data_IF_940347156487
#
_entry.id   IF_940347156487
#
_cell.length_a   1.000
_cell.length_b   1.000
_cell.length_c   1.000
_cell.angle_alpha   90.00
_cell.angle_beta   90.00
_cell.angle_gamma   90.00
#
_symmetry.space_group_name_H-M   'P 1'
#
loop_
_entity.id
_entity.type
_entity.pdbx_description
1 polymer ?
#
# COMPACT_ATOMS: atom_id res chain seq x y z
N UNK A 1 21.50 -19.14 -17.13
CA UNK A 1 22.01 -18.10 -16.85
C UNK A 1 23.41 -17.81 -15.73
N UNK A 2 24.65 -17.77 -16.14
CA UNK A 2 25.49 -17.88 -15.27
C UNK A 2 26.21 -16.67 -14.99
N UNK A 3 27.09 -16.23 -13.64
CA UNK A 3 26.99 -15.30 -13.40
C UNK A 3 28.15 -14.12 -14.29
N UNK A 4 28.86 -14.85 -15.05
CA UNK A 4 29.26 -14.58 -16.57
C UNK A 4 28.71 -14.27 -16.97
N UNK A 5 27.57 -14.63 -17.49
CA UNK A 5 26.81 -14.31 -18.56
C UNK A 5 26.00 -13.48 -18.25
N UNK A 6 25.36 -12.75 -17.47
CA UNK A 6 24.63 -11.79 -16.37
C UNK A 6 25.66 -10.63 -16.53
N UNK A 7 26.94 -10.71 -15.94
CA UNK A 7 27.78 -9.09 -16.35
C UNK A 7 28.23 -9.21 -17.29
N UNK A 8 28.27 -10.09 -18.78
CA UNK A 8 28.19 -9.80 -19.86
C UNK A 8 27.35 -8.89 -20.61
N UNK A 9 25.71 -9.46 -19.96
CA UNK A 9 24.44 -8.64 -20.45
C UNK A 9 25.06 -7.40 -19.85
N UNK A 10 24.69 -6.91 -18.87
CA UNK A 10 24.90 -6.06 -17.82
C UNK A 10 26.09 -4.91 -18.83
N UNK A 11 26.96 -5.49 -18.81
CA UNK A 11 28.32 -4.74 -19.52
C UNK A 11 27.76 -4.53 -21.15
N UNK A 12 27.38 -5.57 -21.90
CA UNK A 12 26.61 -4.97 -22.95
C UNK A 12 25.34 -4.34 -23.17
N UNK A 13 24.78 -4.18 -22.23
CA UNK A 13 23.89 -2.67 -22.21
C UNK A 13 24.07 -1.62 -21.55
N UNK A 14 25.33 -2.07 -20.59
CA UNK A 14 25.56 -0.66 -20.15
C UNK A 14 26.62 0.05 -21.21
N UNK A 15 27.11 -1.33 -22.14
CA UNK A 15 28.10 0.01 -23.10
C UNK A 15 27.17 -0.02 -24.51
N UNK A 16 26.15 -0.40 -24.74
CA UNK A 16 24.61 -0.09 -25.63
C UNK A 16 24.50 1.09 -25.17
N UNK A 17 24.20 1.89 -24.18
CA UNK A 17 23.80 3.00 -24.17
C UNK A 17 24.45 4.15 -24.55
N UNK A 18 24.12 4.62 -25.66
CA UNK A 18 24.98 6.27 -26.05
C UNK A 18 25.68 7.10 -25.35
N UNK A 19 26.52 7.45 -25.50
CA UNK A 19 26.95 8.95 -25.11
C UNK A 19 26.09 9.64 -24.67
N UNK A 20 24.84 10.09 -25.39
CA UNK A 20 23.74 10.67 -25.45
C UNK A 20 22.47 10.22 -24.67
N UNK A 21 22.83 8.90 -23.97
CA UNK A 21 21.92 8.74 -22.93
C UNK A 21 22.66 8.49 -21.71
N UNK A 22 23.85 8.64 -22.02
CA UNK A 22 24.76 8.26 -20.43
C UNK A 22 24.70 10.52 -19.92
N UNK A 23 24.57 11.48 -20.86
CA UNK A 23 24.84 12.17 -20.91
C UNK A 23 23.74 12.99 -19.92
N UNK A 24 22.56 12.73 -21.04
CA UNK A 24 20.89 12.53 -20.78
C UNK A 24 20.58 12.62 -18.98
N UNK A 25 21.12 11.05 -18.61
CA UNK A 25 21.28 10.71 -17.14
C UNK A 25 22.21 11.93 -16.12
N UNK A 26 23.10 12.84 -16.98
CA UNK A 26 24.26 13.89 -16.44
C UNK A 26 22.81 15.23 -16.16
N UNK A 27 22.09 15.17 -17.11
CA UNK A 27 21.32 16.89 -17.34
C UNK A 27 19.81 16.78 -17.32
N UNK A 28 19.40 16.62 -15.82
CA UNK A 28 17.91 16.93 -15.53
C UNK A 28 17.99 18.91 -15.29
N UNK A 29 16.99 19.40 -16.43
CA UNK A 29 17.36 20.80 -16.19
C UNK A 29 16.48 21.58 -14.99
N UNK A 30 15.37 20.49 -14.78
CA UNK A 30 14.85 21.22 -13.51
C UNK A 30 14.78 21.74 -12.22
N UNK A 31 16.08 22.27 -12.09
CA UNK A 31 16.53 22.16 -10.47
C UNK A 31 17.88 23.72 -10.96
N UNK A 32 17.45 24.23 -11.60
CA UNK A 32 17.93 25.88 -11.48
C UNK A 32 17.73 26.65 -10.70
N UNK A 33 17.77 26.25 -9.08
CA UNK A 33 16.89 27.55 -8.21
C UNK A 33 17.83 27.27 -7.01
N UNK A 34 18.12 28.19 -6.68
CA UNK A 34 19.33 28.63 -5.50
C UNK A 34 19.34 27.74 -4.37
N UNK A 35 18.16 26.90 -4.36
CA UNK A 35 18.01 25.61 -3.16
C UNK A 35 18.55 24.51 -3.46
N UNK A 36 19.38 24.47 -4.38
CA UNK A 36 19.76 23.18 -4.92
C UNK A 36 20.93 22.60 -3.81
N UNK A 37 21.11 23.34 -3.07
CA UNK A 37 22.71 23.36 -2.43
C UNK A 37 22.69 21.92 -1.27
N UNK A 38 22.06 21.22 -1.36
CA UNK A 38 21.81 19.74 -0.58
C UNK A 38 22.67 18.67 -1.45
N UNK A 39 22.18 18.69 -2.18
CA UNK A 39 22.46 17.32 -3.70
C UNK A 39 22.50 18.17 -4.47
N UNK A 40 23.94 18.52 -4.22
CA UNK A 40 24.33 18.46 -6.07
C UNK A 40 24.38 16.81 -6.36
N UNK A 41 23.71 17.02 -7.62
CA UNK A 41 24.23 15.89 -9.00
C UNK A 41 25.84 16.22 -8.80
N UNK A 42 26.16 15.80 -8.50
CA UNK A 42 27.89 15.37 -8.39
C UNK A 42 28.01 14.25 -9.59
N UNK A 43 28.22 14.68 -10.49
CA UNK A 43 28.31 13.91 -11.94
C UNK A 43 28.90 12.65 -10.79
N UNK A 44 28.28 11.63 -11.15
CA UNK A 44 28.98 10.23 -10.76
C UNK A 44 29.53 9.97 -11.84
N UNK A 45 30.88 9.51 -11.23
CA UNK A 45 32.00 8.84 -11.68
C UNK A 45 31.64 7.56 -12.31
N UNK A 46 31.75 7.21 -13.64
CA UNK A 46 31.05 6.02 -14.11
C UNK A 46 31.06 4.44 -13.61
N UNK A 47 32.55 4.44 -13.05
CA UNK A 47 32.38 3.42 -11.86
C UNK A 47 30.99 3.62 -10.60
N UNK A 48 30.48 4.06 -9.86
CA UNK A 48 29.56 5.01 -9.61
C UNK A 48 28.25 4.20 -9.60
N UNK A 49 28.33 5.01 -11.17
CA UNK A 49 27.06 4.61 -12.16
C UNK A 49 26.82 2.76 -11.95
N UNK A 50 27.84 2.26 -12.66
CA UNK A 50 28.04 1.05 -12.67
C UNK A 50 27.95 -0.03 -11.35
N UNK A 51 27.92 0.14 -10.23
CA UNK A 51 27.84 -0.30 -9.20
C UNK A 51 26.60 0.22 -8.49
N UNK A 52 25.91 1.27 -8.64
CA UNK A 52 24.63 0.89 -8.77
C UNK A 52 23.62 0.00 -9.61
N UNK A 53 23.81 0.28 -10.99
CA UNK A 53 23.21 -0.37 -11.85
C UNK A 53 23.26 -2.01 -11.31
N UNK A 54 24.31 -2.21 -11.04
CA UNK A 54 24.70 -3.86 -10.41
C UNK A 54 24.02 -4.13 -9.16
N UNK A 55 24.18 -3.35 -7.71
CA UNK A 55 22.63 -3.03 -7.04
C UNK A 55 21.24 -3.51 -7.07
N UNK A 56 21.13 -2.22 -8.20
CA UNK A 56 19.38 -2.19 -8.62
C UNK A 56 19.40 -3.76 -9.14
N UNK A 57 20.02 -4.29 -9.99
CA UNK A 57 19.95 -5.57 -10.94
C UNK A 57 19.86 -7.00 -9.77
N UNK A 58 20.43 -6.73 -8.83
CA UNK A 58 20.67 -7.68 -8.39
C UNK A 58 19.65 -7.83 -7.07
N UNK A 59 19.25 -6.40 -6.72
CA UNK A 59 17.55 -6.26 -5.55
C UNK A 59 16.78 -7.07 -6.43
N UNK A 60 16.68 -6.23 -7.76
CA UNK A 60 15.62 -6.85 -8.45
C UNK A 60 15.24 -8.12 -8.85
N UNK A 61 16.35 -8.71 -9.39
CA UNK A 61 16.44 -10.22 -9.21
C UNK A 61 16.15 -11.13 -8.40
N UNK A 62 16.94 -10.87 -6.72
CA UNK A 62 16.25 -11.23 -5.92
C UNK A 62 14.84 -10.85 -5.48
N UNK A 63 13.94 -9.93 -5.55
CA UNK A 63 13.11 -9.43 -5.37
C UNK A 63 11.94 -10.31 -6.06
N UNK A 64 11.94 -10.66 -7.49
CA UNK A 64 11.60 -11.19 -8.54
C UNK A 64 11.89 -12.91 -8.35
N UNK A 65 12.63 -13.21 -8.10
CA UNK A 65 12.99 -14.70 -7.63
C UNK A 65 12.25 -15.18 -6.21
N UNK A 66 12.08 -14.42 -5.87
CA UNK A 66 11.99 -14.69 -4.04
C UNK A 66 10.17 -14.80 -3.79
N UNK A 67 10.01 -13.68 -5.01
CA UNK A 67 8.34 -13.37 -5.10
C UNK A 67 7.79 -14.85 -6.20
N UNK A 68 8.55 -15.01 -7.02
CA UNK A 68 7.67 -16.00 -8.21
C UNK A 68 7.96 -17.63 -7.34
N UNK A 69 8.58 -18.05 -6.20
CA UNK A 69 8.58 -19.31 -5.68
C UNK A 69 7.74 -19.30 -4.14
N UNK A 70 7.37 -18.35 -4.01
CA UNK A 70 6.76 -17.64 -2.50
C UNK A 70 5.53 -17.62 -2.94
N UNK A 71 4.64 -17.34 -4.00
CA UNK A 71 3.71 -16.61 -5.00
C UNK A 71 3.03 -17.88 -5.25
N UNK A 72 3.72 -18.75 -6.25
CA UNK A 72 3.25 -19.95 -6.50
C UNK A 72 3.04 -20.89 -5.15
N UNK A 73 3.49 -21.09 -4.29
CA UNK A 73 3.10 -21.84 -2.66
C UNK A 73 2.13 -21.48 -2.37
N UNK A 74 2.13 -19.79 -2.11
CA UNK A 74 1.29 -19.06 -1.51
C UNK A 74 -0.26 -19.40 -2.07
N UNK A 75 -0.20 -19.64 -3.26
CA UNK A 75 -1.75 -19.87 -4.35
C UNK A 75 -2.40 -21.32 -4.00
N UNK A 76 -1.13 -22.10 -3.89
CA UNK A 76 -1.22 -23.47 -4.17
C UNK A 76 -1.86 -24.16 -2.64
N UNK A 77 -1.35 -23.65 -2.08
CA UNK A 77 -1.73 -24.00 -0.52
C UNK A 77 -3.10 -23.25 -0.34
N UNK A 78 -3.36 -22.09 -0.50
CA UNK A 78 -4.26 -20.98 -0.18
C UNK A 78 -5.69 -22.02 -0.87
N UNK A 79 -5.06 -22.38 -2.41
CA UNK A 79 -6.80 -23.23 -3.30
C UNK A 79 -6.96 -24.37 -2.58
N UNK A 80 -5.68 -25.12 -2.19
CA UNK A 80 -6.06 -26.24 -1.59
C UNK A 80 -7.01 -26.12 -0.29
N UNK A 81 -6.82 -25.10 1.06
CA UNK A 81 -7.82 -25.29 1.59
C UNK A 81 -8.92 -24.48 1.74
N UNK A 82 -8.55 -23.32 0.74
CA UNK A 82 -10.19 -23.04 0.07
C UNK A 82 -11.23 -24.47 -0.75
N UNK A 83 -10.59 -25.33 -1.60
CA UNK A 83 -11.04 -26.33 -1.64
C UNK A 83 -11.65 -27.68 -0.92
N UNK A 84 -10.98 -27.74 0.56
CA UNK A 84 -11.18 -28.21 1.55
C UNK A 84 -12.81 -27.57 2.18
N UNK A 85 -13.01 -25.81 2.27
CA UNK A 85 -13.76 -25.43 2.71
C UNK A 85 -14.91 -25.97 1.53
N UNK A 86 -14.79 -25.90 0.76
CA UNK A 86 -15.67 -26.01 -0.68
C UNK A 86 -16.44 -27.06 -0.33
N UNK A 87 -15.46 -28.53 -0.54
CA UNK A 87 -16.19 -29.85 -0.06
C UNK A 87 -17.11 -29.69 1.29
N UNK A 88 -16.99 -29.80 2.02
CA UNK A 88 -17.56 -29.31 3.39
C UNK A 88 -19.30 -28.71 3.09
N UNK A 89 -18.75 -27.38 2.03
CA UNK A 89 -20.50 -26.41 2.05
C UNK A 89 -20.94 -27.18 0.94
N UNK A 90 -20.63 -27.89 0.38
CA UNK A 90 -21.51 -29.03 -0.93
C UNK A 90 -21.59 -30.05 0.14
N UNK A 91 -21.58 -30.36 0.88
CA UNK A 91 -22.22 -31.36 1.65
C UNK A 91 -23.48 -30.81 2.65
N UNK A 92 -24.64 -31.05 2.54
CA UNK A 92 -25.78 -30.21 3.05
C UNK A 92 -25.88 -31.25 4.65
N UNK A 93 -26.01 -32.54 3.97
CA UNK A 93 -26.43 -33.66 5.02
C UNK A 93 -24.76 -33.77 6.24
N UNK A 94 -24.24 -33.16 6.04
CA UNK A 94 -22.72 -33.21 6.84
C UNK A 94 -22.25 -32.32 7.36
N UNK A 95 -22.84 -30.95 7.42
CA UNK A 95 -22.36 -29.59 7.44
C UNK A 95 -22.03 -29.65 9.48
N UNK A 96 -20.92 -29.69 9.50
CA UNK A 96 -20.44 -29.77 10.83
C UNK A 96 -19.80 -28.18 10.92
N UNK A 97 -20.47 -27.54 12.23
CA UNK A 97 -20.50 -25.95 12.29
C UNK A 97 -18.88 -26.11 12.79
N UNK A 98 -18.68 -27.14 13.72
CA UNK A 98 -17.15 -26.39 14.10
C UNK A 98 -15.82 -27.10 13.05
N UNK A 99 -16.35 -27.82 12.48
CA UNK A 99 -14.89 -28.26 11.34
C UNK A 99 -15.35 -27.23 10.29
N UNK A 100 -16.24 -26.64 9.51
CA UNK A 100 -16.27 -25.06 8.88
C UNK A 100 -15.42 -24.57 9.82
N UNK A 101 -16.13 -23.86 10.68
CA UNK A 101 -15.10 -22.95 11.56
C UNK A 101 -13.51 -23.13 11.77
N UNK A 102 -13.31 -24.09 12.01
CA UNK A 102 -11.66 -24.95 11.82
C UNK A 102 -11.73 -24.38 10.29
N UNK A 103 -12.25 -24.86 9.03
CA UNK A 103 -11.48 -24.55 7.83
C UNK A 103 -11.57 -23.06 7.43
N UNK A 104 -12.47 -22.62 8.20
CA UNK A 104 -12.16 -20.62 7.81
C UNK A 104 -11.16 -20.23 8.18
N UNK A 105 -10.61 -20.73 9.47
CA UNK A 105 -9.70 -20.08 10.31
C UNK A 105 -8.57 -20.55 9.52
N UNK A 106 -8.31 -21.96 9.23
CA UNK A 106 -6.97 -22.16 8.36
C UNK A 106 -6.71 -21.55 7.34
N UNK A 107 -7.65 -21.19 6.51
CA UNK A 107 -7.52 -20.71 5.32
C UNK A 107 -7.24 -19.02 5.74
N UNK A 108 -8.09 -18.38 6.75
CA UNK A 108 -7.98 -16.77 6.61
C UNK A 108 -6.74 -16.84 7.12
N UNK A 109 -5.79 -17.43 8.48
CA UNK A 109 -4.63 -17.43 9.01
C UNK A 109 -3.62 -18.04 8.08
N UNK A 110 -3.81 -18.49 7.31
CA UNK A 110 -2.99 -18.86 6.56
C UNK A 110 -3.07 -17.50 5.45
N UNK A 111 -3.97 -17.06 4.98
CA UNK A 111 -3.31 -16.06 3.92
C UNK A 111 -2.99 -14.72 4.54
N UNK A 112 -2.99 -14.20 5.99
CA UNK A 112 -2.91 -13.20 6.30
C UNK A 112 -1.26 -13.17 6.93
N UNK A 113 -1.13 -13.92 7.79
CA UNK A 113 0.40 -14.49 7.55
C UNK A 113 1.31 -14.50 6.93
N UNK A 114 0.81 -15.36 5.48
CA UNK A 114 1.68 -15.14 4.23
C UNK A 114 1.03 -13.99 3.63
N UNK A 115 0.45 -13.28 3.41
CA UNK A 115 0.29 -11.56 3.26
C UNK A 115 1.35 -10.86 4.09
N UNK A 116 0.94 -10.75 5.09
CA UNK A 116 1.93 -10.13 5.65
C UNK A 116 3.85 -10.07 5.55
N UNK A 117 3.65 -12.10 5.80
CA UNK A 117 5.19 -12.19 5.71
C UNK A 117 6.05 -11.61 4.18
N UNK A 118 5.36 -11.60 3.19
CA UNK A 118 5.55 -11.50 1.81
C UNK A 118 5.62 -9.60 2.06
N UNK A 119 4.89 -8.82 2.35
CA UNK A 119 4.54 -7.73 2.32
C UNK A 119 6.09 -7.17 3.41
N UNK A 120 6.56 -7.75 4.51
CA UNK A 120 7.59 -7.41 5.03
C UNK A 120 8.86 -7.46 4.10
N UNK A 121 8.95 -8.49 3.45
CA UNK A 121 10.03 -9.24 2.59
C UNK A 121 10.34 -8.22 1.33
N UNK A 122 9.28 -8.11 0.96
CA UNK A 122 9.22 -6.67 -0.18
C UNK A 122 9.76 -5.60 0.18
N UNK A 123 9.00 -5.04 1.25
CA UNK A 123 9.30 -4.18 2.12
C UNK A 123 11.08 -4.07 2.33
N UNK A 124 11.83 -5.24 2.59
CA UNK A 124 13.06 -4.98 2.71
C UNK A 124 14.10 -5.54 1.58
N UNK A 125 13.25 -5.43 0.33
CA UNK A 125 14.11 -4.94 -1.07
C UNK A 125 14.13 -3.38 -1.10
N UNK A 126 12.97 -2.85 -0.50
CA UNK A 126 12.94 -1.43 -0.57
C UNK A 126 13.94 -0.64 0.18
N UNK A 127 14.37 -1.04 1.23
CA UNK A 127 15.32 -0.47 2.63
C UNK A 127 16.57 -0.96 1.46
N UNK A 128 17.06 -2.25 1.24
CA UNK A 128 18.19 -2.31 0.66
C UNK A 128 18.49 -1.37 -0.29
N UNK A 129 17.40 -1.26 -1.58
CA UNK A 129 17.48 0.19 -2.67
C UNK A 129 17.93 0.98 -2.17
N UNK A 130 16.99 1.98 -1.11
CA UNK A 130 17.61 2.86 -0.36
C UNK A 130 18.68 3.09 0.76
N UNK A 131 19.57 1.68 0.67
CA UNK A 131 20.53 1.65 1.15
C UNK A 131 21.58 2.53 0.88
N UNK A 132 22.69 2.85 1.75
CA UNK A 132 23.29 4.09 1.59
C UNK A 132 23.22 5.70 1.20
N UNK A 133 21.78 5.95 0.88
CA UNK A 133 21.58 7.50 0.66
C UNK A 133 21.37 8.18 1.19
N UNK A 134 20.76 8.17 2.47
CA UNK A 134 20.98 8.49 3.50
C UNK A 134 20.82 7.95 5.27
N UNK A 135 21.55 8.44 6.30
CA UNK A 135 21.40 7.57 7.62
C UNK A 135 20.13 7.56 8.24
N UNK A 136 18.65 8.14 7.47
CA UNK A 136 17.61 7.82 8.21
C UNK A 136 17.37 6.69 6.59
N UNK A 137 16.54 5.99 7.38
CA UNK A 137 15.65 4.59 6.56
C UNK A 137 14.48 5.82 5.80
N UNK A 138 13.59 5.42 4.46
CA UNK A 138 12.23 5.56 4.25
C UNK A 138 11.48 4.85 4.99
N UNK A 139 10.30 5.96 5.47
CA UNK A 139 8.93 5.23 5.98
C UNK A 139 8.13 4.17 5.10
N UNK A 140 7.81 3.13 5.03
CA UNK A 140 7.10 2.70 3.94
C UNK A 140 5.95 1.72 4.90
N UNK A 141 4.57 2.78 4.23
CA UNK A 141 3.18 1.61 4.43
C UNK A 141 2.25 1.76 3.69
N UNK A 142 1.84 0.72 3.34
CA UNK A 142 0.25 0.41 2.60
C UNK A 142 -1.03 0.61 2.81
N UNK A 143 -1.09 1.25 2.35
CA UNK A 143 -2.81 1.80 2.62
C UNK A 143 -3.74 1.58 1.67
N UNK A 144 -5.22 0.62 2.23
CA UNK A 144 -6.09 0.73 1.05
C UNK A 144 -7.37 1.52 1.36
N UNK A 145 -8.15 1.13 0.44
CA UNK A 145 -9.52 1.97 0.15
C UNK A 145 -10.82 1.44 1.03
N UNK A 146 -11.33 2.08 2.32
CA UNK A 146 -12.56 1.82 2.94
C UNK A 146 -13.69 2.56 2.34
N UNK A 147 -15.06 2.01 2.14
CA UNK A 147 -16.24 2.61 2.09
C UNK A 147 -17.03 2.57 3.55
N UNK A 148 -16.33 3.97 4.20
CA UNK A 148 -17.08 4.34 5.80
C UNK A 148 -17.94 5.72 5.40
N UNK A 149 -19.82 5.52 5.65
CA UNK A 149 -20.30 6.52 5.47
C UNK A 149 -20.72 7.25 3.76
N UNK A 150 -20.48 6.28 3.00
CA UNK A 150 -20.93 6.75 1.94
C UNK A 150 -19.80 7.57 1.33
N UNK A 151 -18.59 7.60 1.72
CA UNK A 151 -16.96 8.51 1.65
C UNK A 151 -16.19 6.92 1.63
N UNK A 152 -14.97 7.55 0.92
CA UNK A 152 -13.58 6.75 0.23
C UNK A 152 -12.80 7.23 1.08
N UNK A 153 -12.22 6.41 2.11
CA UNK A 153 -11.39 6.58 3.29
C UNK A 153 -10.42 5.52 2.86
N UNK A 154 -9.13 6.41 2.99
CA UNK A 154 -7.46 5.52 2.78
C UNK A 154 -7.63 5.08 4.20
N UNK A 155 -7.63 3.83 4.58
CA UNK A 155 -6.84 3.40 6.02
C UNK A 155 -5.77 2.60 5.37
N UNK A 156 -5.08 2.33 6.84
CA UNK A 156 -3.91 1.38 7.01
C UNK A 156 -3.82 0.29 6.93
N UNK A 157 -3.44 -0.63 6.00
CA UNK A 157 -3.31 -2.00 5.88
C UNK A 157 -1.86 -2.66 6.60
N UNK A 158 -0.87 -2.11 6.54
CA UNK A 158 0.50 -2.47 6.85
C UNK A 158 1.38 -0.89 6.85
N UNK A 159 1.97 -0.94 8.29
CA UNK A 159 3.39 -0.27 8.90
C UNK A 159 4.16 -0.78 8.86
N UNK A 160 5.39 -0.69 8.01
CA UNK A 160 7.06 -1.11 8.64
C UNK A 160 7.42 -0.66 10.21
N UNK A 161 6.61 0.54 10.58
CA UNK A 161 6.95 1.24 12.13
C UNK A 161 5.63 0.76 12.45
N UNK A 162 5.84 0.87 13.97
CA UNK A 162 4.46 0.97 15.02
C UNK A 162 4.52 2.45 14.79
N UNK A 163 3.31 2.88 13.78
CA UNK A 163 2.94 4.21 14.04
C UNK A 163 1.24 4.52 14.81
N UNK A 164 1.73 4.86 16.27
CA UNK A 164 0.70 5.40 17.00
C UNK A 164 -0.62 6.11 16.91
N UNK A 165 -0.49 6.81 15.21
CA UNK A 165 -1.47 7.58 14.95
C UNK A 165 -2.78 6.97 13.68
N UNK A 166 -3.73 7.37 14.28
CA UNK A 166 -4.57 7.08 13.08
C UNK A 166 -4.52 7.98 11.61
N UNK A 167 -4.07 6.98 10.80
CA UNK A 167 -3.57 7.78 9.09
C UNK A 167 -5.09 7.74 8.04
N UNK A 168 -6.25 7.53 8.28
CA UNK A 168 -6.99 7.60 8.00
C UNK A 168 -7.82 9.10 7.44
N UNK A 169 -7.88 8.43 6.21
CA UNK A 169 -7.91 9.97 5.31
C UNK A 169 -8.96 9.69 4.42
N UNK A 170 -10.22 10.74 3.84
CA UNK A 170 -10.71 11.13 2.78
C UNK A 170 -10.31 10.88 1.95
N UNK A 171 -10.27 10.04 1.04
CA UNK A 171 -9.15 10.65 -0.74
C UNK A 171 -9.15 11.90 -1.18
N UNK A 172 -10.34 12.66 -1.07
CA UNK A 172 -10.67 13.89 -1.50
C UNK A 172 -9.47 15.17 -1.06
N UNK A 173 -9.38 14.76 0.34
CA UNK A 173 -8.71 15.76 1.04
C UNK A 173 -7.48 15.62 1.13
N UNK A 174 -6.90 14.35 0.34
CA UNK A 174 -5.62 14.69 0.09
C UNK A 174 -4.66 14.88 -1.39
N UNK A 175 -4.45 15.73 -1.30
CA UNK A 175 -3.39 15.78 -2.54
C UNK A 175 -3.00 14.77 -3.59
N UNK A 176 -2.03 14.08 -2.86
CA UNK A 176 -1.73 12.91 -3.40
C UNK A 176 -2.81 12.01 -3.82
N UNK A 177 -3.47 11.40 -2.73
CA UNK A 177 -4.61 10.19 -3.07
C UNK A 177 -5.80 10.74 -4.39
N UNK A 178 -5.79 12.23 -4.47
CA UNK A 178 -6.54 12.50 -5.12
C UNK A 178 -6.05 12.53 -6.77
N UNK A 179 -5.06 12.85 -6.58
CA UNK A 179 -3.83 13.05 -7.68
C UNK A 179 -4.42 11.41 -8.53
N UNK A 180 -3.41 10.48 -7.70
CA UNK A 180 -3.46 9.33 -8.50
C UNK A 180 -5.00 8.36 -8.26
N UNK A 181 -6.10 8.87 -7.78
CA UNK A 181 -7.44 8.84 -7.89
C UNK A 181 -7.35 8.96 -9.31
N UNK A 182 -7.52 10.36 -9.74
CA UNK A 182 -7.64 11.32 -10.17
C UNK A 182 -7.15 10.63 -12.28
N UNK A 183 -5.65 10.24 -11.90
CA UNK A 183 -4.72 10.19 -12.70
C UNK A 183 -4.03 8.60 -13.22
N UNK A 184 -4.70 7.90 -12.34
CA UNK A 184 -3.87 5.70 -12.35
C UNK A 184 -2.62 6.05 -12.00
N UNK A 185 -1.99 7.39 -11.73
CA UNK A 185 -0.26 7.63 -11.96
C UNK A 185 0.28 7.26 -10.66
N UNK A 186 1.40 7.31 -10.08
CA UNK A 186 2.50 7.55 -9.01
C UNK A 186 2.38 8.94 -8.57
N UNK A 187 2.47 9.70 -7.47
CA UNK A 187 2.33 10.67 -6.88
C UNK A 187 3.64 10.89 -6.23
N UNK A 188 4.48 11.78 -6.71
CA UNK A 188 5.67 12.07 -5.96
C UNK A 188 6.16 13.68 -5.72
N UNK A 189 5.99 14.20 -4.72
CA UNK A 189 6.75 15.33 -3.97
C UNK A 189 7.56 15.40 -2.91
N UNK A 190 8.65 16.14 -3.46
CA UNK A 190 9.79 15.89 -2.95
C UNK A 190 10.03 17.01 -2.27
N UNK A 191 9.09 18.41 -2.45
CA UNK A 191 9.58 19.84 -1.44
C UNK A 191 8.18 19.93 -1.08
N UNK A 192 7.16 19.13 0.25
CA UNK A 192 6.04 19.47 0.87
C UNK A 192 6.14 20.41 1.63
N UNK A 193 7.22 21.32 2.21
CA UNK A 193 6.44 22.29 3.12
C UNK A 193 6.81 23.39 1.91
N UNK A 194 7.28 23.12 0.85
CA UNK A 194 7.36 24.56 -0.43
C UNK A 194 6.54 24.68 -1.00
N UNK A 195 5.60 23.27 -1.35
CA UNK A 195 4.48 22.92 -1.73
C UNK A 195 3.18 23.64 -1.22
N UNK A 196 2.98 23.34 0.14
CA UNK A 196 2.16 23.90 1.20
C UNK A 196 2.18 25.57 1.41
N UNK A 197 3.61 26.17 1.26
CA UNK A 197 3.22 27.80 1.33
C UNK A 197 2.74 28.02 0.14
N UNK A 198 2.70 27.57 -1.52
CA UNK A 198 2.29 27.62 -2.90
C UNK A 198 0.73 27.32 -2.86
N UNK A 199 0.21 26.89 -1.57
CA UNK A 199 -1.43 25.88 -1.59
C UNK A 199 -1.69 25.13 -2.68
N UNK A 200 -0.40 24.07 -3.10
CA UNK A 200 -0.85 22.78 -3.77
C UNK A 200 -0.51 21.56 -3.54
N UNK A 201 -0.46 21.52 -2.03
CA UNK A 201 -0.07 20.17 -1.57
C UNK A 201 -1.04 20.23 0.12
N UNK A 202 -1.71 19.11 0.01
CA UNK A 202 -2.99 19.09 1.42
C UNK A 202 -3.12 18.18 1.77
N UNK A 203 -2.84 18.02 3.42
CA UNK A 203 -2.69 16.33 4.14
C UNK A 203 -3.34 16.83 5.50
N UNK A 204 -4.10 15.84 5.68
CA UNK A 204 -5.32 15.96 6.77
C UNK A 204 -4.54 16.20 8.36
N UNK A 205 -3.47 15.75 7.98
CA UNK A 205 -2.22 15.41 9.55
C UNK A 205 -1.31 16.76 9.50
N UNK A 206 -1.57 17.59 8.43
CA UNK A 206 -0.65 19.32 8.52
C UNK A 206 -1.91 19.80 9.62
N UNK A 207 -1.03 21.04 10.60
CA UNK A 207 -1.61 21.32 11.44
C UNK A 207 -1.60 23.15 10.49
N UNK A 208 -2.47 23.74 9.70
CA UNK A 208 -3.02 24.36 9.22
C UNK A 208 -2.89 26.21 9.90
N UNK A 209 -2.87 26.12 11.05
CA UNK A 209 -3.10 27.03 11.56
C UNK A 209 -1.24 27.52 12.08
N UNK A 210 -0.84 26.54 12.51
CA UNK A 210 0.49 26.50 12.66
C UNK A 210 1.59 26.59 11.56
N UNK A 211 1.13 26.42 10.41
CA UNK A 211 1.79 26.75 9.49
C UNK A 211 1.59 27.97 9.06
N UNK A 212 0.10 28.59 8.68
CA UNK A 212 -0.10 30.09 8.89
C UNK A 212 0.56 30.91 9.71
N UNK A 213 0.63 30.47 10.92
CA UNK A 213 1.57 31.75 12.08
C UNK A 213 2.97 31.65 11.43
N UNK A 214 3.45 30.47 11.29
CA UNK A 214 5.06 30.46 11.17
C UNK A 214 5.50 31.16 9.52
N UNK A 215 4.12 31.11 8.71
CA UNK A 215 4.54 32.35 7.40
C UNK A 215 4.07 33.49 7.85
N UNK A 216 3.29 33.63 8.59
CA UNK A 216 2.94 35.04 8.99
C UNK A 216 3.95 35.94 9.60
N UNK A 217 5.00 35.16 10.20
CA UNK A 217 6.10 35.97 10.95
C UNK A 217 7.98 35.61 9.84
N UNK A 218 6.99 34.79 8.97
CA UNK A 218 8.84 34.62 7.66
C UNK A 218 9.10 33.60 8.28
N UNK A 219 8.77 32.59 9.36
CA UNK A 219 9.78 31.60 9.61
C UNK A 219 10.03 31.01 8.29
N UNK A 220 11.71 30.63 8.29
CA UNK A 220 12.11 28.71 7.39
C UNK A 220 10.99 27.91 7.82
N UNK A 221 10.16 27.38 6.77
CA UNK A 221 8.88 26.80 7.16
C UNK A 221 9.66 25.17 7.15
N UNK A 222 11.12 24.81 6.69
CA UNK A 222 11.82 23.92 6.76
C UNK A 222 11.87 23.37 8.12
N UNK A 223 12.91 24.25 8.88
CA UNK A 223 13.00 24.68 10.56
C UNK A 223 12.12 23.96 11.43
N UNK A 224 11.14 24.46 11.09
CA UNK A 224 10.35 24.05 12.11
C UNK A 224 8.91 23.32 11.61
N UNK A 225 9.14 22.35 10.13
CA UNK A 225 7.94 21.95 9.61
C UNK A 225 7.67 20.66 10.76
N UNK A 226 8.44 19.79 11.85
CA UNK A 226 8.29 19.01 12.66
C UNK A 226 7.08 19.76 13.28
N UNK A 227 6.86 20.72 13.81
CA UNK A 227 5.76 21.32 14.50
C UNK A 227 4.69 21.55 13.85
N UNK A 228 4.80 21.56 12.27
CA UNK A 228 3.09 21.89 11.69
C UNK A 228 2.47 20.60 11.24
N UNK A 229 2.64 19.33 12.14
CA UNK A 229 2.27 17.94 11.69
C UNK A 229 1.27 18.01 13.27
N UNK A 230 0.23 17.62 13.35
CA UNK A 230 -1.08 17.41 14.01
C UNK A 230 -0.55 15.98 14.80
N UNK A 231 -0.52 15.52 15.81
CA UNK A 231 -0.60 13.80 17.08
C UNK A 231 0.37 14.06 16.61
N UNK A 232 1.46 15.01 16.78
CA UNK A 232 3.17 14.75 16.87
C UNK A 232 3.26 14.66 18.34
N UNK A 233 3.03 13.79 18.98
CA UNK A 233 3.62 13.60 20.52
C UNK A 233 4.51 12.97 20.96
N UNK A 234 5.47 13.53 21.43
CA UNK A 234 6.57 12.52 22.87
C UNK A 234 7.75 11.40 21.67
N UNK A 235 7.28 11.63 20.43
CA UNK A 235 8.97 10.77 19.24
C UNK A 235 9.51 11.21 18.71
N UNK A 236 9.52 13.07 18.86
CA UNK A 236 10.43 13.78 18.78
C UNK A 236 11.91 13.10 18.73
N UNK A 237 12.49 12.14 19.62
CA UNK A 237 13.77 11.57 19.87
C UNK A 237 14.04 10.73 18.04
N UNK A 238 13.32 10.54 17.82
CA UNK A 238 13.39 9.76 16.12
C UNK A 238 13.03 10.69 14.72
N UNK A 239 12.37 11.55 15.18
CA UNK A 239 12.09 12.25 13.70
C UNK A 239 11.15 11.36 12.67
N UNK A 240 10.26 10.51 13.31
CA UNK A 240 9.32 9.63 12.58
C UNK A 240 7.67 10.00 12.22
N UNK A 241 7.23 10.97 12.58
CA UNK A 241 6.38 11.29 12.56
C UNK A 241 5.83 11.97 11.46
N UNK A 242 7.13 13.54 10.71
CA UNK A 242 6.71 14.17 9.37
C UNK A 242 7.55 13.74 8.64
N UNK A 243 7.93 14.28 7.32
CA UNK A 243 8.50 13.79 6.25
C UNK A 243 8.18 15.64 5.38
N UNK A 244 9.38 15.51 4.42
CA UNK A 244 9.20 16.68 3.81
C UNK A 244 9.12 16.04 2.26
N UNK A 245 9.88 14.92 2.01
CA UNK A 245 9.38 13.97 0.24
C UNK A 245 8.36 12.71 0.83
N UNK A 246 7.45 12.33 -0.45
CA UNK A 246 6.45 11.27 -0.58
C UNK A 246 6.63 10.97 -1.77
N UNK A 247 6.64 9.41 -2.05
CA UNK A 247 6.84 8.99 -3.18
C UNK A 247 5.49 7.64 -2.90
N UNK A 248 4.21 8.37 -3.96
CA UNK A 248 3.07 6.93 -3.58
C UNK A 248 2.98 6.24 -4.84
N UNK A 249 2.69 5.31 -4.25
CA UNK A 249 2.69 4.29 -6.04
C UNK A 249 1.22 3.63 -6.08
N UNK A 250 0.71 3.61 -6.73
CA UNK A 250 -0.51 3.19 -7.10
C UNK A 250 -0.45 1.34 -6.88
N UNK A 251 -0.93 0.65 -5.80
CA UNK A 251 -0.92 -1.04 -5.93
C UNK A 251 -2.20 -1.49 -7.14
N UNK A 252 -1.75 -1.52 -8.18
CA UNK A 252 -2.82 -2.62 -9.01
C UNK A 252 -2.23 -3.71 -9.90
N UNK A 253 -3.39 -4.16 -10.30
CA UNK A 253 -3.04 -5.38 -10.87
C UNK A 253 -3.07 -5.61 -12.38
N UNK A 254 -3.05 -4.15 -12.84
CA UNK A 254 -3.96 -3.33 -14.63
C UNK A 254 -2.49 -2.77 -14.84
N UNK A 255 -1.56 -3.12 -14.34
CA UNK A 255 -0.25 -2.35 -15.21
C UNK A 255 0.34 -3.15 -16.66
N UNK A 256 -0.72 -4.05 -16.60
CA UNK A 256 -0.73 -4.76 -18.10
C UNK A 256 -1.79 -5.33 -18.63
N UNK A 257 -1.74 -5.44 -19.98
CA UNK A 257 -2.84 -5.82 -21.09
C UNK A 257 -3.94 -7.07 -20.39
N UNK A 258 -4.93 -7.22 -19.05
CA UNK A 258 -5.66 -8.40 -18.90
C UNK A 258 -6.37 -8.91 -19.78
N UNK A 259 -6.75 -9.81 -19.76
CA UNK A 259 -8.32 -10.42 -21.18
C UNK A 259 -9.38 -9.08 -20.31
N UNK A 260 -10.33 -8.95 -20.92
CA UNK A 260 -11.27 -7.77 -21.00
C UNK A 260 -12.25 -8.70 -19.75
N UNK A 261 -12.46 -10.11 -20.28
CA UNK A 261 -13.61 -10.93 -19.55
C UNK A 261 -13.16 -11.22 -18.24
N UNK A 262 -12.22 -11.14 -17.55
CA UNK A 262 -11.36 -11.16 -16.39
C UNK A 262 -11.60 -9.81 -15.59
N UNK A 263 -11.62 -8.76 -16.29
CA UNK A 263 -11.33 -7.42 -15.81
C UNK A 263 -12.95 -6.54 -15.52
N UNK A 264 -13.84 -7.58 -15.95
CA UNK A 264 -15.25 -6.92 -16.63
C UNK A 264 -15.70 -7.93 -15.05
N UNK A 265 -15.46 -9.63 -15.41
CA UNK A 265 -15.75 -10.05 -14.29
C UNK A 265 -15.12 -9.78 -12.83
N UNK A 266 -13.91 -9.82 -12.69
CA UNK A 266 -13.42 -9.31 -11.13
C UNK A 266 -14.06 -7.63 -10.43
N UNK A 267 -14.33 -6.63 -11.54
CA UNK A 267 -14.90 -5.26 -11.16
C UNK A 267 -15.97 -5.60 -10.88
N UNK A 268 -17.20 -6.33 -11.32
CA UNK A 268 -18.38 -6.42 -11.14
C UNK A 268 -18.63 -7.09 -9.83
N UNK A 269 -17.50 -8.34 -9.15
CA UNK A 269 -17.82 -8.71 -8.08
C UNK A 269 -16.95 -7.98 -7.34
N UNK A 270 -15.79 -6.97 -6.94
CA UNK A 270 -15.35 -5.95 -6.37
C UNK A 270 -16.60 -4.83 -5.89
N UNK A 271 -17.22 -4.69 -7.16
CA UNK A 271 -18.16 -3.31 -6.78
C UNK A 271 -19.09 -3.74 -5.85
N UNK A 272 -19.23 -4.88 -6.17
CA UNK A 272 -20.53 -5.17 -5.39
C UNK A 272 -20.20 -5.22 -3.55
N UNK A 273 -19.50 -5.75 -3.52
CA UNK A 273 -18.22 -6.08 -2.15
C UNK A 273 -17.84 -5.71 -0.98
N UNK A 274 -17.28 -4.31 -2.13
CA UNK A 274 -16.27 -3.27 -1.54
C UNK A 274 -16.47 -1.91 -2.10
N UNK A 275 -17.69 -1.44 -2.87
CA UNK A 275 -18.64 -0.57 -3.10
C UNK A 275 -17.77 0.14 -4.64
N UNK A 276 -18.31 0.85 -4.71
CA UNK A 276 -18.18 1.80 -6.43
C UNK A 276 -16.19 1.65 -6.25
N UNK A 277 -15.52 1.08 -7.00
CA UNK A 277 -14.31 1.27 -8.01
C UNK A 277 -14.13 2.69 -8.18
N UNK A 278 -13.38 3.10 -7.85
CA UNK A 278 -13.24 4.43 -8.86
C UNK A 278 -12.50 3.98 -9.81
N UNK A 279 -14.11 3.88 -10.80
CA UNK A 279 -13.78 3.69 -12.28
C UNK A 279 -14.07 4.97 -12.94
N UNK A 280 -13.19 5.90 -13.55
CA UNK A 280 -13.66 6.57 -14.22
C UNK A 280 -14.17 5.95 -15.85
N UNK A 281 -15.20 6.02 -16.11
CA UNK A 281 -16.44 4.91 -17.19
C UNK A 281 -15.43 4.98 -18.71
N UNK A 282 -14.36 6.45 -18.78
CA UNK A 282 -13.48 6.27 -19.90
C UNK A 282 -12.31 5.74 -20.11
N UNK A 283 -11.97 4.95 -18.76
CA UNK A 283 -10.82 4.64 -18.55
C UNK A 283 -11.41 3.04 -17.83
N UNK A 284 -11.85 2.07 -18.07
CA UNK A 284 -12.13 1.09 -17.95
C UNK A 284 -11.05 0.03 -17.31
N UNK A 285 -9.75 0.22 -17.05
CA UNK A 285 -8.43 -0.40 -16.96
C UNK A 285 -8.20 -0.59 -15.28
N UNK A 286 -8.09 0.42 -14.47
CA UNK A 286 -7.15 0.39 -13.66
C UNK A 286 -7.93 0.47 -11.79
N UNK A 287 -8.36 -0.68 -11.20
CA UNK A 287 -8.76 -0.97 -9.82
C UNK A 287 -7.21 -0.28 -9.52
N UNK A 288 -7.33 0.37 -8.20
CA UNK A 288 -6.16 0.10 -7.07
C UNK A 288 -6.72 0.05 -6.17
N UNK A 289 -5.74 -1.72 -5.74
CA UNK A 289 -6.26 -2.21 -4.29
C UNK A 289 -5.57 -0.82 -3.08
N UNK A 290 -4.91 -0.67 -3.13
CA UNK A 290 -3.77 -0.02 -2.23
C UNK A 290 -2.87 0.96 -2.51
N UNK A 291 -2.14 1.33 -1.22
CA UNK A 291 -1.50 2.84 -1.78
C UNK A 291 0.14 2.49 -1.24
N UNK A 292 1.24 2.53 -2.15
CA UNK A 292 2.41 2.01 -1.36
C UNK A 292 3.37 3.41 -1.24
N UNK A 293 3.03 3.79 -0.21
CA UNK A 293 3.63 4.90 0.35
C UNK A 293 5.19 5.10 1.24
N UNK A 294 5.77 5.83 0.38
CA UNK A 294 7.29 5.68 1.05
C UNK A 294 7.34 7.39 1.36
N UNK A 295 7.96 7.47 2.48
CA UNK A 295 8.18 9.00 3.42
C UNK A 295 9.54 8.87 3.37
N UNK A 296 9.75 10.21 3.04
CA UNK A 296 11.27 10.62 3.96
C UNK A 296 11.23 12.34 4.55
N UNK A 297 12.33 11.97 5.68
CA UNK A 297 12.28 13.42 6.38
C UNK A 297 13.24 14.61 5.17
N UNK A 298 13.91 14.47 4.41
CA UNK A 298 14.19 15.32 3.77
C UNK A 298 14.07 15.69 2.65
N UNK A 299 13.80 16.59 1.81
CA UNK A 299 13.65 17.01 0.83
C UNK A 299 14.89 16.54 -0.31
N UNK A 300 13.76 16.67 -1.67
CA UNK A 300 14.36 16.24 -2.62
C UNK A 300 15.17 14.68 -2.63
N UNK A 301 14.64 14.11 -1.52
CA UNK A 301 15.48 12.63 -1.34
C UNK A 301 15.20 11.22 -2.62
N UNK A 302 13.66 11.82 -3.47
CA UNK A 302 13.66 10.89 -4.20
C UNK A 302 14.18 10.96 -5.50
N UNK A 303 14.34 9.89 -6.24
CA UNK A 303 14.75 10.15 -7.90
C UNK A 303 13.85 9.71 -8.83
N UNK A 304 13.00 10.68 -9.52
CA UNK A 304 11.85 10.41 -10.26
C UNK A 304 12.10 9.31 -10.75
N UNK A 305 13.06 9.23 -11.85
CA UNK A 305 13.39 8.30 -12.73
C UNK A 305 13.18 6.52 -12.00
N UNK A 306 14.52 6.37 -11.12
CA UNK A 306 14.66 4.68 -11.19
C UNK A 306 13.88 4.67 -9.71
N UNK A 307 13.77 5.37 -8.81
CA UNK A 307 12.84 5.00 -7.63
C UNK A 307 11.20 4.75 -7.44
N UNK A 308 10.65 5.45 -9.22
CA UNK A 308 9.25 4.98 -9.44
C UNK A 308 9.04 4.13 -10.32
N UNK A 309 10.10 3.44 -11.00
CA UNK A 309 10.27 1.96 -11.17
C UNK A 309 10.40 0.66 -10.47
N UNK A 310 11.34 1.20 -9.41
CA UNK A 310 11.58 0.07 -8.45
C UNK A 310 9.99 -0.10 -7.61
N UNK A 311 9.53 1.25 -7.32
CA UNK A 311 8.50 1.33 -6.66
C UNK A 311 7.30 0.60 -7.19
N UNK A 312 6.91 0.97 -8.48
CA UNK A 312 6.00 -0.07 -9.31
C UNK A 312 6.19 -1.42 -9.10
N UNK A 313 7.73 -1.92 -9.57
CA UNK A 313 8.06 -3.32 -9.33
C UNK A 313 7.41 -3.70 -8.34
N UNK A 314 7.93 -3.16 -6.93
CA UNK A 314 7.44 -3.79 -5.69
C UNK A 314 5.67 -4.24 -5.47
N UNK A 315 5.28 -2.74 -6.18
CA UNK A 315 3.48 -2.29 -5.77
C UNK A 315 3.13 -3.65 -7.05
N UNK A 316 3.78 -4.10 -7.81
CA UNK A 316 3.11 -5.22 -8.65
C UNK A 316 3.33 -6.48 -8.22
N UNK A 317 5.26 -6.94 -7.32
CA UNK A 317 4.75 -8.29 -6.45
C UNK A 317 3.96 -7.87 -5.68
N UNK A 318 3.53 -6.75 -5.00
CA UNK A 318 2.97 -6.76 -3.62
C UNK A 318 1.08 -6.91 -3.97
N UNK A 319 1.24 -6.61 -4.90
CA UNK A 319 -0.63 -6.87 -5.72
C UNK A 319 -1.52 -8.48 -6.06
N UNK A 320 -0.08 -9.26 -6.30
CA UNK A 320 -0.77 -10.74 -6.33
C UNK A 320 -0.87 -11.12 -4.93
N UNK A 321 -0.51 -10.67 -3.89
CA UNK A 321 -0.63 -11.67 -2.59
C UNK A 321 -2.23 -10.51 -2.01
N UNK A 322 -2.08 -9.14 -2.34
CA UNK A 322 -3.50 -8.72 -1.81
C UNK A 322 -4.79 -9.14 -2.80
N UNK A 323 -4.74 -9.43 -4.22
CA UNK A 323 -5.56 -10.32 -5.08
C UNK A 323 -5.95 -11.44 -4.64
N UNK A 324 -5.08 -12.49 -4.51
CA UNK A 324 -5.29 -13.74 -3.91
C UNK A 324 -6.36 -13.31 -2.92
N UNK A 325 -5.82 -12.53 -1.68
CA UNK A 325 -6.73 -12.39 -0.43
C UNK A 325 -7.98 -11.80 -0.68
N UNK A 326 -8.38 -11.28 -2.13
CA UNK A 326 -9.75 -10.93 -2.20
C UNK A 326 -10.48 -11.55 -2.96
N UNK A 327 -9.70 -12.58 -3.79
CA UNK A 327 -10.46 -13.98 -4.08
C UNK A 327 -10.52 -15.09 -3.86
N UNK A 328 -9.80 -15.36 -2.45
CA UNK A 328 -10.15 -16.26 -1.85
C UNK A 328 -11.10 -15.83 -0.17
N UNK A 329 -11.16 -14.79 -0.02
CA UNK A 329 -11.80 -14.03 1.24
C UNK A 329 -12.93 -13.45 0.66
N UNK A 330 -12.65 -12.30 0.22
CA UNK A 330 -13.40 -11.19 -0.07
C UNK A 330 -14.66 -11.51 -0.99
N UNK A 331 -14.54 -11.42 -2.29
CA UNK A 331 -15.13 -12.31 -2.99
C UNK A 331 -15.86 -13.82 -3.72
N UNK A 332 -15.46 -14.11 -2.45
CA UNK A 332 -15.53 -16.04 -2.34
C UNK A 332 -17.52 -16.24 -2.08
N UNK A 333 -17.78 -16.90 -2.95
CA UNK A 333 -18.90 -17.73 -2.03
C UNK A 333 -18.88 -18.46 -1.12
N UNK A 334 -18.03 -19.26 -1.52
CA UNK A 334 -17.94 -20.02 -0.63
C UNK A 334 -17.06 -19.99 0.59
N UNK A 335 -16.32 -18.66 1.06
CA UNK A 335 -16.14 -18.11 1.96
C UNK A 335 -17.46 -17.56 2.84
N UNK A 336 -18.13 -16.71 2.01
CA UNK A 336 -19.28 -15.53 2.34
C UNK A 336 -20.17 -16.91 3.13
N UNK A 337 -20.91 -17.77 1.99
CA UNK A 337 -21.68 -19.11 2.79
C UNK A 337 -21.46 -19.52 3.61
N UNK A 338 -19.83 -19.93 3.75
CA UNK A 338 -19.77 -20.79 4.85
C UNK A 338 -19.71 -20.04 6.20
N UNK A 339 -19.06 -18.26 6.33
CA UNK A 339 -19.65 -17.24 7.06
C UNK A 339 -21.39 -17.11 7.42
N UNK A 340 -21.88 -17.05 6.61
CA UNK A 340 -23.56 -17.32 6.87
C UNK A 340 -24.08 -18.36 7.96
N UNK A 341 -24.11 -19.56 7.42
CA UNK A 341 -24.23 -20.68 7.86
C UNK A 341 -23.65 -20.82 9.09
N UNK A 342 -22.57 -20.35 10.13
CA UNK A 342 -22.34 -20.57 11.10
C UNK A 342 -22.78 -19.31 11.92
N UNK A 343 -22.82 -18.01 11.29
CA UNK A 343 -23.69 -17.12 12.06
C UNK A 343 -25.05 -17.53 12.07
N UNK A 344 -26.07 -18.42 11.10
CA UNK A 344 -27.10 -18.96 11.37
C UNK A 344 -27.53 -19.80 12.14
N UNK A 345 -25.99 -20.95 12.58
CA UNK A 345 -25.64 -21.83 13.77
C UNK A 345 -25.06 -21.03 15.34
N UNK A 346 -25.56 -19.32 15.54
CA UNK A 346 -25.09 -19.31 16.37
C UNK A 346 -23.85 -18.99 16.67
N UNK A 347 -23.11 -19.72 15.91
CA UNK A 347 -21.17 -20.00 16.24
C UNK A 347 -20.61 -18.59 15.71
N UNK A 348 -20.26 -17.73 16.56
CA UNK A 348 -19.64 -16.15 16.64
C UNK A 348 -18.31 -16.32 15.89
N UNK A 349 -17.58 -16.33 14.82
CA UNK A 349 -16.20 -15.63 14.30
C UNK A 349 -16.60 -14.36 13.74
N UNK A 350 -15.79 -13.84 14.66
CA UNK A 350 -14.94 -12.60 14.50
C UNK A 350 -13.75 -12.34 13.29
N UNK A 351 -14.43 -12.39 11.89
CA UNK A 351 -13.65 -12.39 10.84
C UNK A 351 -13.88 -10.76 10.07
N UNK A 352 -12.10 -10.29 10.46
CA UNK A 352 -11.89 -9.11 9.60
C UNK A 352 -11.70 -9.68 8.01
N UNK A 353 -13.23 -8.85 7.67
CA UNK A 353 -13.33 -8.82 6.29
C UNK A 353 -12.72 -8.72 4.96
N UNK A 354 -12.72 -7.65 5.69
CA UNK A 354 -11.82 -6.58 4.77
C UNK A 354 -10.08 -6.43 4.59
N UNK A 355 -9.56 -6.95 3.48
CA UNK A 355 -8.28 -6.46 2.90
C UNK A 355 -7.49 -5.71 3.65
N UNK A 356 -8.21 -4.88 4.19
CA UNK A 356 -7.62 -3.49 4.95
C UNK A 356 -7.70 -3.09 6.00
N UNK A 357 -7.92 -4.28 6.81
CA UNK A 357 -7.94 -5.05 8.41
C UNK A 357 -6.21 -4.62 8.39
N UNK A 358 -6.12 -4.16 9.49
CA UNK A 358 -4.81 -4.07 10.47
C UNK A 358 -4.36 -5.41 10.39
N UNK A 359 -3.21 -5.66 9.74
CA UNK A 359 -2.68 -6.92 9.42
C UNK A 359 -1.16 -7.08 11.17
N UNK A 360 -1.04 -5.92 12.02
CA UNK A 360 -0.11 -5.61 12.51
C UNK A 360 -0.89 -5.55 14.38
N UNK A 361 -2.27 -5.66 14.34
CA UNK A 361 -2.83 -5.85 15.80
C UNK A 361 -2.42 -7.55 15.99
N UNK A 362 -1.55 -7.46 17.11
CA UNK A 362 -1.43 -8.39 17.66
C UNK A 362 -2.49 -8.90 18.69
N UNK A 363 -3.27 -10.19 17.95
CA UNK A 363 -4.70 -10.12 18.67
C UNK A 363 -4.26 -11.08 19.80
N UNK A 364 -2.95 -10.72 20.90
CA UNK A 364 -2.64 -11.46 22.13
C UNK A 364 -2.84 -10.60 22.88
N UNK A 365 -2.91 -9.18 22.31
CA UNK A 365 -2.94 -7.59 23.78
C UNK A 365 -5.13 -7.74 24.05
N UNK A 366 -4.78 -8.78 25.29
CA UNK A 366 -5.61 -8.13 26.25
C UNK A 366 -6.82 -7.37 26.28
N UNK A 367 -7.96 -7.75 26.20
CA UNK A 367 -9.37 -7.03 25.55
C UNK A 367 -9.54 -5.48 26.75
N UNK A 368 -8.94 -4.72 26.36
CA UNK A 368 -9.13 -3.06 26.70
C UNK A 368 -10.78 -3.27 26.67
N UNK A 369 -11.30 -3.64 27.75
CA UNK A 369 -12.89 -3.64 27.76
C UNK A 369 -13.37 -2.04 27.40
N UNK A 370 -12.92 -1.40 26.14
CA UNK A 370 -13.68 0.00 26.37
C UNK A 370 -14.90 -0.23 25.45
N UNK A 371 -16.52 -0.16 26.07
CA UNK A 371 -17.62 0.14 25.68
C UNK A 371 -17.44 1.72 25.31
N UNK A 372 -17.95 1.69 23.98
CA UNK A 372 -18.86 2.82 23.36
C UNK A 372 -17.81 3.30 22.04
N UNK A 373 -18.09 2.95 21.13
CA UNK A 373 -18.41 3.60 19.81
C UNK A 373 -18.80 2.83 18.50
N UNK A 374 -18.94 1.55 18.06
CA UNK A 374 -18.59 0.85 17.12
C UNK A 374 -19.95 0.10 17.07
N UNK A 375 -20.68 -0.45 18.33
CA UNK A 375 -21.43 -1.62 18.99
C UNK A 375 -23.23 -0.44 18.39
N UNK A 376 -22.97 0.64 18.92
CA UNK A 376 -24.42 1.31 18.23
C UNK A 376 -24.45 2.07 16.98
N UNK A 377 -24.01 1.46 16.31
CA UNK A 377 -24.28 1.44 15.24
C UNK A 377 -24.57 0.09 14.31
N UNK A 378 -24.20 -0.88 14.92
CA UNK A 378 -25.16 -2.03 14.31
C UNK A 378 -26.35 -2.68 15.14
N UNK A 379 -26.54 -2.18 16.29
CA UNK A 379 -27.50 -2.23 17.19
C UNK A 379 -29.14 -1.23 16.48
N UNK A 380 -28.91 -0.11 15.67
CA UNK A 380 -29.45 0.43 14.65
C UNK A 380 -30.17 -0.22 13.91
N UNK A 381 -29.34 -1.18 12.96
CA UNK A 381 -29.90 -1.24 11.96
C UNK A 381 -30.32 -2.53 12.26
N UNK A 382 -30.18 -3.38 13.07
CA UNK A 382 -31.49 -4.76 13.25
C UNK A 382 -32.83 -3.60 13.93
N UNK A 383 -33.11 -2.51 14.49
CA UNK A 383 -33.71 -2.28 15.16
C UNK A 383 -34.42 -1.57 13.99
N UNK A 384 -34.10 -0.94 12.71
CA UNK A 384 -34.53 -0.22 11.45
C UNK A 384 -35.60 -1.32 10.60
N UNK A 385 -34.98 -2.79 10.61
CA UNK A 385 -35.50 -4.09 9.91
C UNK A 385 -36.38 -5.30 10.82
N UNK A 386 -36.65 -4.69 12.14
CA UNK A 386 -37.57 -5.19 12.86
C UNK A 386 -39.04 -4.20 12.75
N UNK A 387 -39.04 -3.10 12.95
CA UNK A 387 -40.49 -2.54 12.31
C UNK A 387 -40.98 -2.78 10.98
N UNK A 388 -40.60 -3.00 10.02
CA UNK A 388 -40.79 -3.65 8.50
C UNK A 388 -41.91 -4.82 8.54
N UNK A 389 -41.63 -5.45 9.29
CA UNK A 389 -42.67 -6.73 9.49
C UNK A 389 -43.93 -6.59 10.09
N UNK A 390 -44.07 -5.49 10.86
CA UNK A 390 -45.43 -5.69 10.89
C UNK A 390 -46.14 -4.22 10.75
N UNK A 391 -46.80 -4.72 9.63
CA UNK A 391 -48.13 -3.71 9.42
C UNK A 391 -48.35 -4.42 7.95
#
# INVERSE_FOLDING_TARGET
>A
MDHNEIQNIVLDYVNSLSKDELERYNHDPKYDGEDAGAFGLAEYSLEQKYDRCKKVLSITRSAVCANQGQLVQFMFLAAEKHKALRVLMQAPQRRDAGLIKEKILELRDYIDFHLKKNIDRNIEYIYQYFDGRCDIKPRICIKGKSVVDKKHQIIRIFSDKSLQYNSNVDIDKSSAYKYIKDNGRYYLQNDIPGSVKRNTYENSRLDIDKINHYMSIDADLNSVWSNCWKNSPIDERNGLSFYKSTLIIPVTLLNNALDKEFVYEFNSKIDKEVGESVINPNEIERTIFAFLCIDHVEKWYFDEEDDVRIGYMIADLISFYLFLRVMYIEISDVFANACQYLNECGVDITINKHVYAPVDEDLSAECVTGEDEYSKTNNNLIASISGLIAD
#
